data_IF_407413263742
#
_entry.id   IF_407413263742
#
_cell.length_a   1.000
_cell.length_b   1.000
_cell.length_c   1.000
_cell.angle_alpha   90.00
_cell.angle_beta   90.00
_cell.angle_gamma   90.00
#
_symmetry.space_group_name_H-M   'P 1'
#
loop_
_entity.id
_entity.type
_entity.pdbx_description
1 polymer ?
#
# COMPACT_ATOMS: atom_id res chain seq x y z
N UNK A 1 -23.67 -38.79 15.77
CA UNK A 1 -22.20 -38.65 16.00
C UNK A 1 -22.23 -37.36 15.17
N UNK A 2 -22.32 -36.69 15.51
CA UNK A 2 -21.59 -35.34 14.83
C UNK A 2 -20.46 -34.71 14.87
N UNK A 3 -19.44 -35.12 13.86
CA UNK A 3 -18.18 -34.48 14.12
C UNK A 3 -18.22 -33.21 13.16
N UNK A 4 -17.94 -32.12 14.50
CA UNK A 4 -17.66 -30.92 13.94
C UNK A 4 -15.71 -30.75 13.27
N UNK A 5 -16.13 -30.19 11.70
CA UNK A 5 -14.59 -30.08 11.50
C UNK A 5 -14.63 -28.83 11.95
N UNK A 6 -13.13 -28.83 13.13
CA UNK A 6 -12.28 -26.85 13.26
C UNK A 6 -11.56 -27.02 11.93
N UNK A 7 -12.18 -26.21 10.99
CA UNK A 7 -11.60 -25.14 10.52
C UNK A 7 -10.55 -24.23 10.92
N UNK A 8 -8.81 -24.62 10.76
CA UNK A 8 -7.98 -23.96 11.35
C UNK A 8 -8.30 -22.19 10.52
N UNK A 9 -8.13 -21.50 11.75
CA UNK A 9 -7.88 -20.14 10.86
C UNK A 9 -6.74 -19.86 10.35
N UNK A 10 -7.16 -19.47 8.80
CA UNK A 10 -5.60 -18.88 7.67
C UNK A 10 -5.25 -18.20 9.00
N UNK A 11 -4.16 -17.73 9.27
CA UNK A 11 -3.57 -16.20 9.35
C UNK A 11 -3.61 -15.75 8.07
N UNK A 12 -4.52 -14.72 8.36
CA UNK A 12 -5.21 -13.60 6.90
C UNK A 12 -3.97 -12.91 7.60
N UNK A 13 -2.66 -12.46 6.69
CA UNK A 13 -1.23 -12.03 7.21
C UNK A 13 -2.37 -10.28 7.40
N UNK A 14 -2.74 -9.87 8.26
CA UNK A 14 -2.86 -8.43 8.71
C UNK A 14 -2.02 -7.79 8.29
N UNK A 15 -2.16 -6.15 8.01
CA UNK A 15 -1.53 -5.42 8.10
C UNK A 15 -0.03 -5.07 8.74
N UNK A 16 -0.30 -5.85 9.97
CA UNK A 16 0.61 -5.46 11.21
C UNK A 16 1.67 -6.57 11.04
N UNK A 17 0.95 -7.96 10.27
CA UNK A 17 1.87 -8.79 9.67
C UNK A 17 3.31 -8.12 8.74
N UNK A 18 2.40 -7.78 7.91
CA UNK A 18 2.69 -7.03 6.45
C UNK A 18 3.93 -6.06 7.27
N UNK A 19 3.91 -5.04 8.14
CA UNK A 19 4.38 -4.05 8.87
C UNK A 19 6.11 -4.95 9.27
N UNK A 20 6.02 -5.62 9.09
CA UNK A 20 7.11 -6.60 9.86
C UNK A 20 8.35 -7.08 8.31
N UNK A 21 7.55 -7.83 7.08
CA UNK A 21 8.59 -7.70 5.99
C UNK A 21 8.46 -6.71 5.37
N UNK A 22 10.38 -6.87 4.86
CA UNK A 22 10.96 -5.88 4.20
C UNK A 22 10.97 -6.27 3.02
N UNK A 23 9.91 -5.21 2.38
CA UNK A 23 9.18 -5.05 1.18
C UNK A 23 10.87 -4.45 0.19
N UNK A 24 10.83 -5.17 -1.09
CA UNK A 24 12.15 -5.41 -1.64
C UNK A 24 12.51 -4.05 -2.08
N UNK A 25 11.34 -3.04 -2.58
CA UNK A 25 11.58 -1.41 -2.88
C UNK A 25 12.18 -0.62 -1.90
N UNK A 26 11.85 -1.13 -0.51
CA UNK A 26 11.91 0.01 0.74
C UNK A 26 10.77 0.65 1.08
N UNK A 27 9.66 -0.08 0.20
CA UNK A 27 8.39 0.32 0.62
C UNK A 27 7.58 -0.14 1.84
N UNK A 28 6.23 0.31 1.72
CA UNK A 28 4.82 0.09 2.84
C UNK A 28 4.70 -1.18 1.71
N UNK A 29 4.86 -2.63 2.37
CA UNK A 29 3.29 -3.86 1.87
C UNK A 29 2.28 -3.35 2.58
N UNK A 30 0.98 -3.95 1.31
CA UNK A 30 -0.39 -3.84 1.99
C UNK A 30 -1.02 -4.80 0.77
N UNK A 31 -1.99 -5.20 1.57
CA UNK A 31 -2.86 -6.38 0.65
C UNK A 31 -4.08 -5.10 0.22
N UNK A 32 -4.56 -5.77 -1.20
CA UNK A 32 -5.05 -5.21 -2.03
C UNK A 32 -6.18 -5.88 -2.81
N UNK A 33 -6.95 -6.91 -2.39
CA UNK A 33 -7.52 -7.98 -2.77
C UNK A 33 -6.83 -9.31 -3.49
N UNK A 34 -6.53 -9.61 -4.73
CA UNK A 34 -5.75 -10.44 -5.07
C UNK A 34 -4.29 -10.18 -4.80
N UNK A 35 -3.63 -8.84 -5.13
CA UNK A 35 -2.35 -8.11 -4.66
C UNK A 35 -1.81 -7.81 -3.46
N UNK A 36 -1.01 -8.20 -3.66
CA UNK A 36 0.54 -6.96 -3.00
C UNK A 36 0.33 -5.78 -3.50
N UNK A 37 0.48 -4.39 -2.99
CA UNK A 37 1.20 -3.22 -3.93
C UNK A 37 1.81 -3.26 -2.30
N UNK A 38 3.00 -2.60 -3.00
CA UNK A 38 4.33 -1.95 -1.67
C UNK A 38 4.23 -0.31 -2.71
N UNK A 39 4.07 0.25 -1.64
CA UNK A 39 4.38 1.87 -2.27
C UNK A 39 5.50 2.47 -1.57
N UNK A 40 6.56 2.65 -2.48
CA UNK A 40 7.60 3.48 -2.28
C UNK A 40 7.41 5.42 -2.05
N UNK A 41 8.06 5.98 -0.86
CA UNK A 41 7.29 7.19 -1.29
C UNK A 41 9.16 7.94 -0.88
N UNK A 42 9.87 8.73 -1.59
CA UNK A 42 10.85 9.55 -1.07
C UNK A 42 10.48 10.66 0.47
N UNK A 43 11.55 9.81 0.95
CA UNK A 43 11.52 10.13 2.24
C UNK A 43 12.70 11.99 2.20
N UNK A 44 12.91 12.41 1.39
CA UNK A 44 14.05 13.51 1.22
C UNK A 44 13.83 14.42 0.07
N UNK A 45 13.40 15.60 0.26
CA UNK A 45 13.87 16.43 1.38
C UNK A 45 12.34 16.20 2.33
N UNK A 46 12.62 16.44 3.44
CA UNK A 46 11.11 16.28 3.92
C UNK A 46 9.84 17.21 3.90
N UNK A 47 10.39 18.36 3.82
CA UNK A 47 9.33 19.44 3.61
C UNK A 47 8.54 19.20 1.99
N UNK A 48 7.20 19.56 2.10
CA UNK A 48 6.34 19.78 0.83
C UNK A 48 7.51 20.00 -0.40
N UNK A 49 7.18 19.23 -1.22
CA UNK A 49 7.93 19.60 -2.21
C UNK A 49 7.30 18.10 -3.66
N UNK A 50 7.65 18.13 -4.79
CA UNK A 50 7.25 17.62 -5.95
C UNK A 50 8.28 16.31 -5.64
N UNK A 51 7.54 14.78 -5.17
CA UNK A 51 8.38 13.85 -4.97
C UNK A 51 8.19 12.41 -6.14
N UNK A 52 8.52 11.94 -6.55
CA UNK A 52 8.24 10.72 -6.67
C UNK A 52 7.62 9.65 -5.67
N UNK A 53 6.85 9.14 -6.36
CA UNK A 53 5.88 7.98 -6.14
C UNK A 53 6.07 6.73 -6.86
N UNK A 54 6.30 5.56 -5.89
CA UNK A 54 6.21 4.42 -7.23
C UNK A 54 5.45 3.50 -6.03
N UNK A 55 4.83 2.43 -6.81
CA UNK A 55 3.57 1.75 -6.70
C UNK A 55 4.49 0.03 -7.37
N UNK A 56 4.97 -0.82 -6.80
CA UNK A 56 4.77 -1.88 -7.15
C UNK A 56 3.63 -3.31 -6.67
N UNK A 57 3.35 -3.75 -7.97
CA UNK A 57 2.33 -5.05 -7.97
C UNK A 57 2.62 -6.27 -7.88
N UNK A 58 2.97 -7.29 -6.84
CA UNK A 58 2.73 -8.58 -6.49
C UNK A 58 1.53 -9.14 -6.81
N UNK A 59 1.69 -10.84 -6.45
CA UNK A 59 0.92 -11.55 -5.63
C UNK A 59 0.74 -11.87 -4.34
N UNK A 60 0.13 -12.58 -4.07
CA UNK A 60 0.33 -13.45 -2.49
C UNK A 60 1.41 -13.75 -2.17
N UNK A 61 2.31 -14.70 -3.46
CA UNK A 61 3.27 -15.55 -3.33
C UNK A 61 4.61 -14.46 -3.73
N UNK A 62 4.04 -13.20 -3.83
CA UNK A 62 5.56 -12.24 -4.10
C UNK A 62 6.10 -12.40 -5.71
N UNK A 63 5.39 -12.71 -6.54
CA UNK A 63 5.68 -12.89 -7.95
C UNK A 63 5.15 -11.64 -8.01
N UNK A 64 6.10 -11.39 -9.24
CA UNK A 64 5.38 -9.49 -10.30
C UNK A 64 4.49 -9.88 -10.76
N UNK A 65 3.69 -9.06 -11.05
CA UNK A 65 2.19 -8.64 -11.80
C UNK A 65 2.16 -7.61 -12.62
N UNK A 66 2.40 -7.63 -13.97
CA UNK A 66 1.86 -7.01 -15.04
C UNK A 66 1.34 -5.96 -14.73
N UNK A 67 2.24 -4.58 -15.04
CA UNK A 67 1.51 -2.93 -15.08
C UNK A 67 1.45 -2.83 -16.48
N UNK A 68 1.58 -3.66 -17.30
CA UNK A 68 1.39 -3.10 -18.87
C UNK A 68 -0.09 -2.87 -18.78
N UNK A 69 -0.50 -1.68 -19.43
CA UNK A 69 -1.65 -1.09 -19.19
C UNK A 69 -3.07 -1.29 -18.18
N UNK A 70 -1.75 -1.12 -16.82
CA UNK A 70 -3.07 -0.60 -15.77
C UNK A 70 -2.72 0.72 -15.94
N UNK A 71 -4.03 1.48 -14.77
CA UNK A 71 -4.19 2.80 -14.50
C UNK A 71 -4.36 2.64 -12.88
N UNK A 72 -3.99 3.76 -12.62
CA UNK A 72 -4.06 3.69 -11.10
C UNK A 72 -4.10 5.40 -10.11
N UNK A 73 -4.14 5.76 -9.45
CA UNK A 73 -4.47 6.66 -8.32
C UNK A 73 -3.77 6.46 -7.40
N UNK A 74 -2.75 7.73 -6.59
CA UNK A 74 -2.29 7.85 -5.39
C UNK A 74 -2.79 9.00 -4.61
N UNK A 75 -3.62 8.65 -4.23
CA UNK A 75 -4.14 10.22 -3.19
C UNK A 75 -3.10 10.25 -1.86
N UNK A 76 -2.34 11.30 -1.48
CA UNK A 76 -1.45 11.42 -0.41
C UNK A 76 -2.71 12.46 0.53
N UNK A 77 -2.34 12.25 1.95
CA UNK A 77 -3.13 13.50 2.75
C UNK A 77 -1.29 13.46 3.56
N UNK A 78 -1.57 14.85 3.88
CA UNK A 78 -0.24 15.23 5.38
C UNK A 78 -0.96 16.15 5.65
N UNK A 79 -0.64 16.54 7.26
CA UNK A 79 -1.26 17.76 7.64
C UNK A 79 -2.97 17.32 7.50
N UNK A 80 -3.22 18.96 7.02
CA UNK A 80 -4.55 19.55 6.62
C UNK A 80 -4.87 19.57 4.69
N UNK A 81 -3.80 18.59 3.70
CA UNK A 81 -3.49 19.12 2.73
C UNK A 81 -3.93 17.66 1.83
N UNK A 82 -4.27 17.14 0.79
CA UNK A 82 -5.04 16.31 0.02
C UNK A 82 -4.36 16.56 -1.16
N UNK A 83 -3.27 15.98 -1.64
CA UNK A 83 -3.16 15.92 -3.18
C UNK A 83 -3.29 14.43 -3.96
N UNK A 84 -3.64 14.52 -4.89
CA UNK A 84 -3.80 13.32 -5.94
C UNK A 84 -3.28 12.90 -6.98
N UNK A 85 -2.98 11.94 -7.57
CA UNK A 85 -1.60 12.30 -8.98
C UNK A 85 -2.12 10.81 -9.93
N UNK A 86 -2.14 10.47 -11.06
CA UNK A 86 -2.44 9.78 -11.86
C UNK A 86 -1.29 8.48 -11.35
N UNK A 87 -1.19 7.29 -11.79
CA UNK A 87 0.16 6.22 -11.62
C UNK A 87 -0.27 5.53 -12.99
N UNK A 88 0.76 6.11 -13.44
CA UNK A 88 1.19 5.03 -15.18
C UNK A 88 2.37 4.26 -14.85
N UNK A 89 2.29 3.15 -15.75
CA UNK A 89 3.10 1.66 -15.90
C UNK A 89 4.60 2.68 -16.57
N UNK A 90 4.92 2.03 -15.39
CA UNK A 90 6.72 2.29 -16.09
C UNK A 90 7.69 1.58 -15.22
N UNK A 91 7.95 0.15 -16.54
CA UNK A 91 8.21 -0.91 -16.31
C UNK A 91 7.63 -2.37 -15.91
N UNK A 92 8.04 -3.27 -15.60
CA UNK A 92 7.37 -4.39 -15.34
C UNK A 92 6.32 -4.70 -14.58
N UNK A 93 6.15 -4.21 -13.26
CA UNK A 93 5.68 -4.69 -12.51
C UNK A 93 5.31 -3.26 -11.47
N UNK A 94 5.50 -2.01 -12.29
CA UNK A 94 5.63 -0.50 -11.19
C UNK A 94 4.34 0.06 -12.27
N UNK A 95 3.86 0.65 -11.03
CA UNK A 95 3.32 2.39 -11.72
C UNK A 95 4.14 3.10 -11.00
N UNK A 96 4.15 4.74 -11.47
CA UNK A 96 5.01 5.44 -10.88
C UNK A 96 3.98 7.09 -11.23
N UNK A 97 4.61 7.69 -10.38
CA UNK A 97 3.55 9.27 -10.09
C UNK A 97 4.54 10.42 -9.33
N UNK A 98 4.50 11.74 -9.59
CA UNK A 98 4.92 12.61 -9.27
C UNK A 98 3.75 13.04 -8.61
N UNK A 99 4.16 13.84 -7.44
CA UNK A 99 3.37 14.38 -6.24
C UNK A 99 3.80 15.30 -5.31
N UNK A 100 3.18 16.50 -4.84
CA UNK A 100 3.57 17.03 -3.91
C UNK A 100 3.41 16.61 -2.23
N UNK A 101 4.46 16.75 -1.04
CA UNK A 101 3.90 15.88 -0.20
C UNK A 101 5.11 16.56 0.92
N UNK A 102 4.57 16.18 2.15
CA UNK A 102 5.51 16.57 3.08
C UNK A 102 5.82 14.87 3.75
N UNK A 103 7.11 14.47 4.10
CA UNK A 103 7.66 12.95 4.32
C UNK A 103 7.44 13.23 5.99
N UNK A 104 6.35 13.47 6.12
CA UNK A 104 5.86 13.71 8.24
C UNK A 104 5.29 11.97 8.34
N UNK A 105 5.49 11.90 9.83
CA UNK A 105 5.04 10.72 10.16
C UNK A 105 3.56 10.30 9.99
N UNK A 106 2.57 11.29 10.49
CA UNK A 106 1.04 11.21 10.02
C UNK A 106 0.66 11.22 8.39
N UNK A 107 1.70 11.17 7.36
CA UNK A 107 1.11 10.94 5.96
C UNK A 107 0.63 9.39 6.02
N UNK A 108 -0.54 9.66 5.57
CA UNK A 108 -1.18 8.25 4.50
C UNK A 108 -1.82 8.92 3.53
N UNK A 109 -1.37 7.83 2.26
CA UNK A 109 -1.66 7.42 1.56
C UNK A 109 -2.77 6.41 0.62
N UNK A 110 -3.85 6.63 0.12
CA UNK A 110 -4.67 5.82 -0.70
C UNK A 110 -4.36 5.12 -1.99
N UNK A 111 -4.20 4.50 -2.32
CA UNK A 111 -3.54 3.74 -3.59
C UNK A 111 -4.79 2.82 -4.30
N UNK A 112 -4.81 3.16 -5.79
CA UNK A 112 -6.09 2.43 -5.96
C UNK A 112 -5.43 1.92 -7.32
N UNK A 113 -5.63 0.86 -7.85
CA UNK A 113 -4.48 0.35 -8.88
C UNK A 113 -5.91 -0.78 -9.73
N UNK A 114 -5.93 -0.49 -11.61
CA UNK A 114 -6.34 -1.14 -11.78
C UNK A 114 -6.00 -1.95 -12.98
N UNK A 115 -5.52 -3.25 -13.03
CA UNK A 115 -4.44 -4.04 -13.84
C UNK A 115 -5.70 -4.07 -15.34
N UNK A 116 -4.39 -4.66 -16.07
CA UNK A 116 -5.63 -4.61 -17.46
C UNK A 116 -6.70 -5.69 -17.29
N UNK A 117 -7.74 -5.33 -17.82
CA UNK A 117 -9.03 -6.49 -17.44
C UNK A 117 -9.71 -6.68 -16.53
N UNK A 118 -8.64 -5.57 -15.13
CA UNK A 118 -9.37 -6.47 -14.03
C UNK A 118 -10.30 -4.87 -13.40
N UNK A 119 -10.73 -5.90 -12.20
CA UNK A 119 -11.45 -4.41 -11.36
C UNK A 119 -10.25 -4.00 -10.37
N UNK A 120 -10.45 -2.61 -9.93
CA UNK A 120 -9.56 -1.37 -9.13
C UNK A 120 -9.40 -2.44 -7.80
N UNK A 121 -8.33 -2.63 -7.34
CA UNK A 121 -7.98 -2.81 -6.22
C UNK A 121 -7.45 -1.63 -5.09
N UNK A 122 -7.84 -1.44 -4.01
CA UNK A 122 -7.32 -0.77 -2.88
C UNK A 122 -6.68 -0.66 -1.59
N UNK A 123 -5.68 -0.02 -1.48
CA UNK A 123 -5.10 -0.04 -0.22
C UNK A 123 -4.70 1.38 0.68
N UNK A 124 -4.79 1.07 1.96
CA UNK A 124 -4.43 2.11 3.08
C UNK A 124 -2.96 1.85 3.33
N UNK A 125 -2.26 3.19 3.57
CA UNK A 125 -0.80 3.44 3.79
C UNK A 125 -0.35 4.30 4.85
N UNK A 126 0.05 3.99 5.59
CA UNK A 126 1.27 4.93 6.61
C UNK A 126 2.69 5.08 6.41
N UNK A 127 3.18 5.01 5.40
CA UNK A 127 4.38 4.61 5.13
C UNK A 127 5.28 5.40 5.75
N UNK A 128 5.30 6.35 6.88
CA UNK A 128 6.08 6.86 7.76
C UNK A 128 5.84 6.98 9.37
N UNK A 129 4.41 6.47 9.61
CA UNK A 129 4.44 6.10 10.88
C UNK A 129 5.03 5.40 11.92
N UNK A 130 5.63 6.08 12.65
CA UNK A 130 6.72 5.27 13.70
C UNK A 130 5.37 3.42 14.75
N UNK A 131 6.06 3.06 14.74
CA UNK A 131 5.90 1.21 15.01
C UNK A 131 4.47 1.40 15.57
N UNK A 132 5.05 2.24 16.74
CA UNK A 132 3.69 2.76 18.25
C UNK A 132 2.82 3.33 17.94
N UNK A 133 2.71 4.01 16.67
CA UNK A 133 1.13 4.42 15.92
C UNK A 133 0.31 3.60 15.27
N UNK A 134 0.77 2.13 15.12
CA UNK A 134 -0.01 1.14 14.49
C UNK A 134 -1.00 0.54 15.29
N UNK A 135 -0.34 0.49 16.42
CA UNK A 135 -1.54 0.00 17.79
C UNK A 135 -2.93 0.08 18.31
N UNK A 136 -2.86 1.71 18.06
CA UNK A 136 -4.21 2.31 18.65
C UNK A 136 -5.09 1.95 17.91
N UNK A 137 -6.14 1.19 17.14
CA UNK A 137 -7.07 1.13 16.48
C UNK A 137 -7.84 -0.28 16.93
N UNK A 138 -7.31 -0.74 17.36
CA UNK A 138 -7.77 -2.36 18.30
C UNK A 138 -8.27 -2.07 19.77
N UNK A 139 -9.54 -1.29 19.72
CA UNK A 139 -10.61 -1.16 20.98
C UNK A 139 -12.14 -1.15 20.92
N UNK A 140 -12.98 -1.77 20.34
CA UNK A 140 -13.41 -2.45 21.54
C UNK A 140 -14.21 -3.65 20.88
N UNK A 141 -14.66 -4.50 20.96
CA UNK A 141 -15.93 -5.62 20.70
C UNK A 141 -15.69 -6.48 21.32
N UNK A 142 -16.29 -6.21 22.81
CA UNK A 142 -16.56 -7.51 23.74
C UNK A 142 -18.20 -7.85 23.52
#
# INVERSE_FOLDING_TARGET
MLSWAAASPALAHDDAYLDTVKAPHGGQLRMAGPVHLELVLSKTPPEAQDKPAAVYVTDHAGNKQSTAGASGTITILYGKTKVSAPLTPDGDNKLSAQAVYAATPDLKAIVSVTLAGQVAQQARFTPFASKDNAHSDHAEHH
#
